data_IF_025884304971
#
_entry.id   IF_025884304971
#
_cell.length_a   1.000
_cell.length_b   1.000
_cell.length_c   1.000
_cell.angle_alpha   90.00
_cell.angle_beta   90.00
_cell.angle_gamma   90.00
#
_symmetry.space_group_name_H-M   'P 1'
#
loop_
_entity.id
_entity.type
_entity.pdbx_description
1 polymer ?
#
# COMPACT_ATOMS: atom_id res chain seq x y z
N UNK A 1 -7.16 0.46 28.45
CA UNK A 1 -6.29 0.49 29.84
C UNK A 1 -6.09 -1.27 30.58
N UNK A 2 -5.30 -1.96 30.27
CA UNK A 2 -4.43 -2.45 31.27
C UNK A 2 -2.89 -2.60 31.07
N UNK A 3 -2.23 -1.54 31.78
CA UNK A 3 -1.01 -1.36 31.82
C UNK A 3 0.11 -2.87 32.24
N UNK A 4 1.09 -2.91 31.22
CA UNK A 4 1.46 -4.38 31.85
C UNK A 4 3.15 -3.68 31.05
N UNK A 5 3.90 -3.45 32.00
CA UNK A 5 5.40 -2.90 32.09
C UNK A 5 6.27 -4.31 32.42
N UNK A 6 6.70 -4.75 31.58
CA UNK A 6 7.62 -5.61 31.17
C UNK A 6 9.01 -5.22 30.47
N UNK A 7 10.00 -5.00 31.81
CA UNK A 7 11.47 -4.76 31.71
C UNK A 7 12.09 -5.93 31.26
N UNK A 8 13.23 -5.65 30.04
CA UNK A 8 13.61 -6.70 29.70
C UNK A 8 15.51 -6.10 29.99
N UNK A 9 15.98 -7.07 30.74
CA UNK A 9 17.48 -7.11 30.76
C UNK A 9 18.18 -8.06 30.13
N UNK A 10 19.01 -8.15 29.07
CA UNK A 10 19.68 -8.73 28.38
C UNK A 10 20.43 -9.93 29.12
N UNK A 11 19.93 -11.60 28.73
CA UNK A 11 21.66 -12.17 28.69
C UNK A 11 21.07 -13.37 27.99
N UNK A 12 21.89 -13.94 26.71
CA UNK A 12 22.52 -14.86 26.41
C UNK A 12 21.76 -16.18 26.25
N UNK A 13 21.85 -17.07 24.69
CA UNK A 13 22.23 -17.99 24.40
C UNK A 13 21.25 -19.24 24.89
N UNK A 14 20.56 -20.26 24.29
CA UNK A 14 20.95 -21.73 23.99
C UNK A 14 19.45 -22.46 23.90
N UNK A 15 19.42 -23.57 22.89
CA UNK A 15 18.33 -24.02 22.49
C UNK A 15 18.20 -25.51 23.27
N UNK A 16 17.01 -26.04 23.46
CA UNK A 16 16.77 -27.16 23.22
C UNK A 16 15.40 -28.01 22.79
N UNK A 17 15.65 -29.13 22.18
CA UNK A 17 14.45 -29.69 21.65
C UNK A 17 13.77 -31.08 21.90
N UNK A 18 12.69 -31.54 21.95
CA UNK A 18 11.97 -33.19 22.26
C UNK A 18 11.58 -32.77 23.77
N UNK A 19 10.32 -33.25 24.01
CA UNK A 19 10.12 -35.20 23.57
C UNK A 19 8.71 -34.74 24.25
N UNK A 20 7.50 -35.91 23.57
CA UNK A 20 6.29 -35.80 23.88
C UNK A 20 5.52 -37.30 24.78
N UNK A 21 4.32 -36.76 25.49
CA UNK A 21 3.97 -38.29 26.39
C UNK A 21 2.72 -38.33 26.80
N UNK A 22 1.62 -38.73 25.65
CA UNK A 22 0.84 -40.13 25.93
C UNK A 22 0.22 -40.01 26.93
N UNK A 23 -1.09 -39.58 26.67
CA UNK A 23 -2.16 -40.69 27.40
C UNK A 23 -2.31 -41.06 29.02
N UNK A 24 -3.14 -41.00 29.70
CA UNK A 24 -3.30 -41.81 30.28
C UNK A 24 -5.04 -41.41 30.76
N UNK A 25 -6.16 -41.78 30.73
CA UNK A 25 -7.34 -42.14 31.30
C UNK A 25 -7.79 -43.98 31.50
N UNK A 26 -8.18 -44.56 32.55
CA UNK A 26 -9.62 -43.69 33.46
C UNK A 26 -9.91 -44.12 34.41
N UNK A 27 -11.54 -43.97 34.86
CA UNK A 27 -12.19 -44.95 35.89
C UNK A 27 -12.69 -43.22 36.60
N UNK A 28 -14.38 -43.56 37.66
CA UNK A 28 -15.41 -44.15 37.14
C UNK A 28 -16.66 -43.68 37.78
N UNK A 29 -17.71 -43.61 37.80
CA UNK A 29 -19.12 -44.10 38.74
C UNK A 29 -19.83 -43.00 39.02
N UNK A 30 -21.23 -42.86 38.03
CA UNK A 30 -22.08 -43.33 38.32
C UNK A 30 -23.12 -41.65 39.00
N UNK A 31 -24.58 -41.32 38.77
CA UNK A 31 -25.63 -41.71 38.30
C UNK A 31 -26.57 -41.20 37.32
N UNK A 32 -27.79 -42.06 36.92
CA UNK A 32 -28.32 -42.39 36.31
C UNK A 32 -29.90 -41.62 36.53
N UNK A 33 -30.67 -40.98 36.16
CA UNK A 33 -31.81 -41.07 36.39
C UNK A 33 -32.48 -39.77 34.73
N UNK A 34 -33.91 -40.56 34.45
CA UNK A 34 -34.31 -40.60 33.41
C UNK A 34 -35.00 -39.77 33.21
N UNK A 35 -35.62 -39.00 31.91
CA UNK A 35 -37.02 -39.19 30.87
C UNK A 35 -36.53 -37.74 29.92
N UNK A 36 -37.07 -38.49 28.57
CA UNK A 36 -36.92 -38.01 27.01
C UNK A 36 -38.65 -37.51 26.50
N UNK A 37 -39.04 -36.96 25.48
CA UNK A 37 -37.91 -36.27 24.26
C UNK A 37 -38.73 -35.40 23.60
N UNK A 38 -38.07 -34.17 22.80
CA UNK A 38 -38.34 -34.22 21.95
C UNK A 38 -37.28 -33.45 20.25
N UNK A 39 -37.69 -34.45 19.25
CA UNK A 39 -37.44 -33.83 17.94
C UNK A 39 -35.97 -32.93 17.84
N UNK A 40 -34.89 -33.43 16.79
CA UNK A 40 -34.43 -33.06 15.82
C UNK A 40 -34.83 -31.88 14.95
N UNK A 41 -33.52 -31.34 14.24
CA UNK A 41 -32.82 -31.91 12.73
C UNK A 41 -31.28 -31.08 12.33
N UNK A 42 -30.35 -31.70 12.62
CA UNK A 42 -29.36 -31.22 11.53
C UNK A 42 -27.93 -31.87 11.34
N UNK A 43 -27.76 -32.57 10.36
CA UNK A 43 -26.60 -33.49 9.72
C UNK A 43 -25.10 -32.07 9.80
N UNK A 44 -24.55 -32.67 10.31
CA UNK A 44 -22.94 -31.89 10.37
C UNK A 44 -21.96 -32.80 9.52
N UNK A 45 -21.54 -32.86 8.00
CA UNK A 45 -21.25 -33.62 7.38
C UNK A 45 -19.03 -32.93 7.73
N UNK A 46 -18.58 -33.58 8.26
CA UNK A 46 -17.03 -32.76 8.64
C UNK A 46 -16.32 -33.77 7.62
N UNK A 47 -15.48 -33.40 6.51
CA UNK A 47 -14.82 -34.08 5.86
C UNK A 47 -13.33 -33.59 6.46
N UNK A 48 -12.71 -34.55 6.40
CA UNK A 48 -11.13 -35.15 7.08
C UNK A 48 -10.80 -35.45 5.45
N UNK A 49 -9.70 -34.21 5.15
CA UNK A 49 -8.34 -34.67 4.28
C UNK A 49 -7.55 -35.07 4.88
N UNK A 50 -7.05 -36.72 4.78
CA UNK A 50 -6.27 -37.41 4.74
C UNK A 50 -4.90 -36.77 3.72
N UNK A 51 -3.99 -36.35 3.78
CA UNK A 51 -2.78 -36.68 3.06
C UNK A 51 -1.91 -37.82 2.92
N UNK A 52 -2.02 -38.16 2.50
CA UNK A 52 -0.57 -39.40 2.24
C UNK A 52 0.42 -38.52 1.47
N UNK A 53 1.48 -38.50 2.18
CA UNK A 53 2.73 -38.07 1.76
C UNK A 53 3.25 -39.81 0.74
N UNK A 54 3.30 -39.47 -0.19
CA UNK A 54 4.38 -40.57 -0.85
C UNK A 54 5.97 -39.95 -1.54
N UNK A 55 6.58 -40.55 -1.32
CA UNK A 55 8.16 -39.96 -1.30
C UNK A 55 8.55 -40.85 -2.43
N UNK A 56 8.90 -40.09 -3.78
CA UNK A 56 9.60 -40.96 -4.83
C UNK A 56 10.71 -39.88 -5.61
N UNK A 57 11.62 -40.35 -5.24
CA UNK A 57 12.57 -39.43 -5.68
C UNK A 57 13.36 -39.80 -7.41
N UNK A 58 13.31 -38.41 -8.23
CA UNK A 58 14.17 -38.68 -9.65
C UNK A 58 14.17 -37.35 -10.22
N UNK A 59 15.55 -36.55 -9.78
CA UNK A 59 15.90 -36.42 -11.12
C UNK A 59 15.79 -35.72 -12.30
N UNK A 60 16.82 -34.33 -12.63
CA UNK A 60 16.30 -33.70 -14.05
C UNK A 60 16.75 -34.91 -15.11
N UNK A 61 16.32 -34.76 -16.08
CA UNK A 61 16.49 -35.06 -17.37
C UNK A 61 15.34 -34.53 -18.73
N UNK A 62 15.92 -33.88 -19.64
CA UNK A 62 14.72 -33.24 -20.40
C UNK A 62 14.96 -34.52 -21.06
N UNK A 63 14.04 -35.05 -21.47
CA UNK A 63 13.50 -35.93 -22.83
C UNK A 63 11.74 -35.93 -23.41
N UNK A 64 11.54 -35.49 -24.43
CA UNK A 64 10.59 -35.39 -24.89
C UNK A 64 9.56 -37.23 -25.17
N UNK A 65 8.62 -36.93 -24.09
CA UNK A 65 7.98 -38.83 -24.30
C UNK A 65 6.93 -38.12 -24.75
N UNK A 66 6.75 -38.64 -25.86
CA UNK A 66 5.19 -39.41 -26.68
C UNK A 66 4.28 -39.75 -25.89
N UNK A 67 3.64 -39.15 -25.63
CA UNK A 67 1.92 -40.29 -25.27
C UNK A 67 1.34 -40.88 -26.10
N UNK A 68 1.64 -42.24 -26.22
CA UNK A 68 1.09 -43.09 -27.28
C UNK A 68 -0.45 -43.38 -26.41
N UNK A 69 -1.78 -43.12 -26.67
CA UNK A 69 -2.67 -43.78 -26.05
C UNK A 69 -3.00 -45.24 -26.03
N UNK A 70 -2.79 -46.30 -24.81
CA UNK A 70 -3.41 -47.05 -24.48
C UNK A 70 -4.68 -47.28 -24.61
N UNK A 71 -5.58 -47.84 -25.74
CA UNK A 71 -6.83 -48.34 -25.30
C UNK A 71 -6.88 -49.44 -24.18
N UNK A 72 -6.74 -49.19 -22.61
CA UNK A 72 -7.74 -50.65 -22.33
C UNK A 72 -8.77 -50.65 -21.86
N UNK A 73 -9.10 -52.29 -22.73
CA UNK A 73 -10.14 -52.32 -22.76
C UNK A 73 -11.00 -52.47 -21.44
N UNK A 74 -12.22 -52.06 -21.50
CA UNK A 74 -13.38 -51.49 -20.15
C UNK A 74 -14.34 -53.18 -19.65
N UNK A 75 -14.20 -53.90 -20.05
CA UNK A 75 -14.55 -54.88 -20.30
C UNK A 75 -15.13 -55.72 -19.02
N UNK A 76 -14.55 -55.41 -17.75
CA UNK A 76 -14.88 -56.30 -16.62
C UNK A 76 -14.64 -55.05 -15.26
N UNK A 77 -14.85 -53.85 -15.22
CA UNK A 77 -15.61 -53.06 -14.32
C UNK A 77 -16.61 -52.84 -14.21
N UNK A 78 -17.17 -52.50 -13.06
CA UNK A 78 -18.72 -52.29 -12.43
C UNK A 78 -19.20 -50.94 -12.90
N UNK A 79 -20.52 -50.78 -13.34
CA UNK A 79 -20.82 -49.38 -13.75
C UNK A 79 -20.56 -48.01 -13.21
N UNK A 80 -20.48 -48.18 -12.11
CA UNK A 80 -19.94 -46.95 -10.97
C UNK A 80 -18.59 -46.80 -11.66
N UNK A 81 -17.61 -47.27 -12.05
CA UNK A 81 -16.27 -47.26 -12.55
C UNK A 81 -15.78 -46.14 -13.82
N UNK A 82 -16.84 -46.65 -14.55
CA UNK A 82 -16.69 -46.41 -15.63
C UNK A 82 -17.37 -44.96 -15.98
N UNK A 83 -18.34 -44.48 -14.98
CA UNK A 83 -18.67 -42.77 -14.99
C UNK A 83 -17.37 -42.12 -13.88
N UNK A 84 -17.05 -42.38 -13.32
CA UNK A 84 -15.93 -41.79 -12.30
C UNK A 84 -14.50 -41.49 -14.16
N UNK A 85 -14.25 -42.53 -14.66
CA UNK A 85 -13.43 -42.46 -15.76
C UNK A 85 -14.20 -41.32 -16.63
N UNK A 86 -15.08 -41.52 -17.14
CA UNK A 86 -15.65 -40.59 -18.02
C UNK A 86 -15.29 -39.04 -17.86
N UNK A 87 -16.23 -38.77 -16.59
CA UNK A 87 -16.38 -37.54 -15.73
C UNK A 87 -14.98 -36.98 -15.58
N UNK A 88 -14.02 -38.00 -14.98
CA UNK A 88 -12.55 -37.39 -14.84
C UNK A 88 -11.59 -36.89 -16.50
N UNK A 89 -11.95 -38.20 -17.52
CA UNK A 89 -11.21 -37.65 -18.99
C UNK A 89 -11.70 -36.20 -19.54
N UNK A 90 -13.40 -35.60 -19.19
CA UNK A 90 -14.01 -34.87 -19.71
C UNK A 90 -13.13 -33.50 -18.89
N UNK A 91 -12.70 -33.41 -17.32
CA UNK A 91 -12.16 -32.58 -16.67
C UNK A 91 -10.77 -32.25 -17.22
N UNK A 92 -10.39 -33.39 -17.51
CA UNK A 92 -8.84 -33.32 -18.17
C UNK A 92 -8.44 -32.64 -19.15
N UNK A 93 -9.83 -32.83 -20.51
CA UNK A 93 -9.67 -32.05 -21.49
C UNK A 93 -10.64 -30.84 -21.20
N UNK A 94 -11.18 -30.21 -20.33
CA UNK A 94 -11.66 -29.21 -19.84
C UNK A 94 -10.68 -28.38 -19.52
N UNK A 95 -9.56 -29.13 -19.23
CA UNK A 95 -8.69 -28.08 -18.27
C UNK A 95 -7.47 -27.99 -19.33
N UNK A 96 -6.92 -28.95 -20.27
CA UNK A 96 -6.18 -28.38 -21.09
C UNK A 96 -6.46 -27.45 -22.38
N UNK A 97 -8.12 -27.49 -22.65
CA UNK A 97 -9.16 -26.91 -23.10
C UNK A 97 -8.75 -25.03 -23.04
N UNK A 98 -8.41 -25.08 -21.09
CA UNK A 98 -9.00 -23.81 -20.39
C UNK A 98 -7.17 -23.30 -20.82
N UNK A 99 -6.17 -24.13 -20.33
CA UNK A 99 -4.97 -23.78 -20.92
C UNK A 99 -4.29 -23.42 -22.70
N UNK A 100 -4.69 -24.00 -23.30
CA UNK A 100 -4.77 -23.29 -24.26
C UNK A 100 -5.32 -22.21 -25.09
N UNK A 101 -6.52 -21.37 -24.12
CA UNK A 101 -7.03 -20.23 -24.23
C UNK A 101 -6.22 -19.06 -23.45
N UNK A 102 -5.16 -19.18 -22.85
CA UNK A 102 -4.30 -18.26 -22.03
C UNK A 102 -3.24 -18.24 -23.23
N UNK A 103 -3.69 -18.05 -24.64
CA UNK A 103 -2.53 -17.20 -25.43
C UNK A 103 -3.02 -15.96 -25.18
N UNK A 104 -2.77 -14.76 -24.08
CA UNK A 104 -2.90 -14.08 -23.81
C UNK A 104 -1.93 -13.25 -25.59
N UNK A 105 -2.75 -12.55 -26.14
CA UNK A 105 -1.83 -11.42 -27.42
C UNK A 105 -1.25 -10.38 -26.58
N UNK A 106 0.15 -11.55 -26.30
CA UNK A 106 0.73 -10.48 -25.65
C UNK A 106 1.70 -9.34 -27.14
N UNK A 107 0.62 -8.51 -27.30
CA UNK A 107 1.06 -6.91 -28.06
C UNK A 107 1.99 -6.49 -26.92
N UNK A 108 2.94 -6.33 -27.33
CA UNK A 108 4.44 -5.52 -26.49
C UNK A 108 3.98 -3.93 -26.74
N UNK A 109 3.67 -3.78 -25.45
CA UNK A 109 2.85 -2.14 -25.22
C UNK A 109 3.67 -0.89 -26.17
N UNK A 110 3.36 -0.36 -26.66
CA UNK A 110 4.31 0.68 -27.84
C UNK A 110 5.50 1.17 -26.32
N UNK A 111 6.22 1.85 -27.05
CA UNK A 111 7.64 2.21 -25.86
C UNK A 111 7.55 3.26 -25.96
N UNK A 112 7.05 4.65 -25.20
CA UNK A 112 7.35 5.95 -25.34
C UNK A 112 8.41 6.63 -24.76
N UNK A 113 9.70 7.12 -25.54
CA UNK A 113 10.81 7.45 -24.84
C UNK A 113 10.92 8.96 -24.05
N UNK A 114 10.87 9.45 -23.37
CA UNK A 114 10.33 10.45 -22.46
C UNK A 114 11.86 11.36 -22.64
N UNK A 115 12.19 12.29 -22.83
CA UNK A 115 13.36 13.42 -23.24
C UNK A 115 13.36 14.28 -22.70
N UNK A 116 12.22 15.44 -22.89
CA UNK A 116 11.56 16.51 -22.35
C UNK A 116 10.36 16.94 -21.70
N UNK A 117 10.68 17.81 -20.94
CA UNK A 117 9.56 18.46 -20.72
C UNK A 117 7.92 18.46 -21.01
N UNK A 118 6.89 18.84 -20.39
CA UNK A 118 5.76 18.30 -21.43
C UNK A 118 5.39 17.00 -22.26
N UNK A 119 5.88 16.18 -21.82
CA UNK A 119 5.48 14.52 -22.55
C UNK A 119 4.25 14.49 -22.43
N UNK A 120 3.42 14.30 -23.46
CA UNK A 120 1.92 13.78 -23.23
C UNK A 120 2.00 12.18 -23.55
N UNK A 121 1.32 11.37 -22.36
CA UNK A 121 1.18 10.32 -22.81
C UNK A 121 -0.89 9.80 -22.55
N UNK A 122 -1.32 9.84 -23.78
CA UNK A 122 -2.52 9.74 -24.19
C UNK A 122 -3.10 8.12 -24.54
N UNK A 123 -1.73 7.22 -24.69
CA UNK A 123 -2.12 5.70 -25.25
C UNK A 123 -1.42 5.01 -24.05
N UNK A 124 -1.74 3.44 -24.27
CA UNK A 124 -0.86 2.84 -22.80
C UNK A 124 0.06 2.50 -23.17
N UNK A 125 1.29 2.35 -22.52
CA UNK A 125 2.73 2.22 -22.97
C UNK A 125 3.47 1.89 -22.10
N UNK A 126 4.78 1.28 -22.34
CA UNK A 126 5.81 1.00 -21.20
C UNK A 126 6.60 2.45 -21.75
N UNK A 127 6.99 3.24 -20.54
CA UNK A 127 7.60 3.90 -20.64
C UNK A 127 9.80 3.94 -20.24
N UNK A 128 10.06 4.65 -21.14
CA UNK A 128 11.66 4.54 -21.15
C UNK A 128 12.14 5.93 -21.20
N UNK A 129 13.31 5.51 -19.82
CA UNK A 129 13.56 7.36 -19.61
C UNK A 129 15.36 7.03 -20.08
N UNK A 130 15.85 7.76 -20.55
CA UNK A 130 17.23 7.84 -20.57
C UNK A 130 18.25 7.87 -19.57
N UNK A 131 19.24 7.04 -19.37
CA UNK A 131 20.06 6.74 -17.88
C UNK A 131 20.71 8.14 -17.92
N UNK A 132 20.75 8.59 -16.66
CA UNK A 132 21.22 9.81 -15.67
C UNK A 132 20.66 11.06 -16.55
N UNK A 133 19.30 10.99 -17.49
CA UNK A 133 19.05 11.96 -18.06
C UNK A 133 18.32 12.95 -16.66
N UNK A 134 18.38 14.14 -16.81
CA UNK A 134 17.43 15.33 -15.95
C UNK A 134 16.60 15.84 -16.71
N UNK A 135 15.35 16.13 -16.49
CA UNK A 135 14.27 16.52 -17.23
C UNK A 135 13.95 17.47 -16.42
N UNK A 136 14.09 18.51 -16.73
CA UNK A 136 13.59 19.86 -15.18
C UNK A 136 12.14 19.83 -15.89
N UNK A 137 10.94 20.41 -14.97
CA UNK A 137 9.70 20.60 -15.11
C UNK A 137 9.83 22.32 -15.22
N UNK A 138 10.08 22.99 -16.34
CA UNK A 138 10.28 24.09 -16.29
C UNK A 138 8.93 25.48 -16.51
N UNK A 139 7.88 24.51 -16.37
CA UNK A 139 6.83 25.52 -16.42
C UNK A 139 5.63 25.29 -15.30
N UNK A 140 6.49 24.18 -14.25
CA UNK A 140 5.84 24.05 -13.38
C UNK A 140 3.67 23.49 -13.09
N UNK A 141 4.01 23.22 -14.73
CA UNK A 141 2.68 22.14 -14.84
C UNK A 141 3.45 20.31 -14.76
N UNK A 142 4.60 20.05 -14.66
CA UNK A 142 4.44 18.47 -14.77
C UNK A 142 5.80 17.95 -15.96
N UNK A 143 6.51 16.58 -15.80
CA UNK A 143 7.14 16.58 -16.62
C UNK A 143 6.30 15.46 -17.67
N UNK A 144 5.30 14.51 -17.34
CA UNK A 144 4.92 13.66 -17.80
C UNK A 144 3.51 14.22 -17.28
N UNK A 145 2.23 14.15 -18.26
CA UNK A 145 1.25 14.19 -18.48
C UNK A 145 -0.01 13.34 -19.02
N UNK A 146 -0.38 13.01 -17.95
CA UNK A 146 -1.70 11.83 -18.28
C UNK A 146 -3.15 12.49 -18.00
N UNK A 147 -3.97 12.88 -19.16
CA UNK A 147 -5.33 13.23 -19.37
C UNK A 147 -6.01 12.80 -19.59
N UNK A 148 -5.87 11.10 -20.48
CA UNK A 148 -6.71 10.26 -20.70
C UNK A 148 -7.11 9.28 -20.08
N UNK A 149 -8.45 8.94 -20.14
CA UNK A 149 -9.15 7.75 -19.36
C UNK A 149 -8.46 6.77 -20.04
N UNK A 150 -8.57 5.46 -19.00
CA UNK A 150 -7.88 4.13 -19.02
C UNK A 150 -6.50 3.92 -19.62
N UNK A 151 -5.68 4.74 -19.61
CA UNK A 151 -4.66 4.63 -19.95
C UNK A 151 -3.12 3.91 -18.52
N UNK A 152 -2.90 3.13 -19.14
CA UNK A 152 -1.95 2.11 -18.63
C UNK A 152 -0.35 2.00 -19.08
N UNK A 153 0.35 2.86 -18.05
CA UNK A 153 1.46 2.85 -17.97
C UNK A 153 2.52 2.36 -17.23
N UNK A 154 3.79 1.77 -17.26
CA UNK A 154 4.92 1.02 -16.86
C UNK A 154 6.00 1.52 -17.42
N UNK A 155 6.88 2.27 -16.35
CA UNK A 155 8.32 2.88 -16.63
C UNK A 155 9.46 0.91 -16.63
N UNK A 156 9.94 1.44 -17.68
CA UNK A 156 10.81 -0.29 -17.94
C UNK A 156 11.95 0.15 -17.07
N UNK A 157 12.20 -0.95 -16.48
CA UNK A 157 13.42 -1.28 -15.75
C UNK A 157 14.75 -0.23 -15.88
N UNK A 158 15.40 0.40 -14.57
CA UNK A 158 16.25 0.99 -15.35
C UNK A 158 16.03 2.83 -15.38
N UNK A 159 14.93 3.06 -15.92
CA UNK A 159 14.09 4.32 -16.17
C UNK A 159 14.23 4.89 -14.64
N UNK A 160 13.91 6.12 -14.99
CA UNK A 160 14.23 6.67 -13.61
C UNK A 160 13.82 8.52 -13.85
N UNK A 161 12.94 8.71 -13.70
CA UNK A 161 12.09 10.74 -14.15
C UNK A 161 13.05 11.07 -13.03
N UNK A 162 13.68 12.17 -13.45
CA UNK A 162 14.49 12.69 -12.23
C UNK A 162 14.43 14.40 -12.77
N UNK A 163 14.18 14.68 -11.99
CA UNK A 163 13.66 16.90 -12.18
C UNK A 163 14.97 18.06 -12.05
N UNK A 164 16.02 17.12 -10.98
CA UNK A 164 17.32 18.04 -11.39
C UNK A 164 18.48 17.08 -11.08
N UNK A 165 19.59 17.57 -11.24
CA UNK A 165 20.87 16.88 -10.78
C UNK A 165 20.90 15.91 -9.48
N UNK A 166 21.24 14.98 -9.16
CA UNK A 166 21.28 14.10 -7.90
C UNK A 166 22.43 15.07 -7.09
N UNK A 167 23.30 16.06 -7.21
CA UNK A 167 23.90 17.04 -6.28
C UNK A 167 23.23 18.39 -5.68
N UNK A 168 22.00 18.30 -6.33
CA UNK A 168 20.87 19.54 -6.04
C UNK A 168 20.79 18.90 -4.80
N UNK A 169 21.06 19.74 -3.59
CA UNK A 169 20.32 19.80 -2.64
C UNK A 169 18.93 19.66 -2.52
N UNK A 170 18.16 18.84 -1.59
CA UNK A 170 16.46 19.02 -1.72
C UNK A 170 15.86 19.81 -1.26
N UNK A 171 16.35 20.72 -0.93
CA UNK A 171 15.65 22.29 -0.76
C UNK A 171 15.06 23.02 -1.74
N UNK A 172 15.96 22.64 -2.95
CA UNK A 172 15.83 23.38 -4.01
C UNK A 172 15.15 22.79 -4.77
N UNK A 173 14.65 21.40 -4.38
CA UNK A 173 13.98 20.64 -5.90
C UNK A 173 12.74 21.56 -6.20
N UNK A 174 12.33 21.63 -7.24
CA UNK A 174 10.89 22.29 -7.60
C UNK A 174 10.27 21.31 -8.54
N UNK A 175 9.45 21.95 -9.54
CA UNK A 175 8.50 20.88 -10.21
C UNK A 175 8.00 19.37 -10.26
N UNK A 176 7.35 18.78 -10.75
CA UNK A 176 6.48 17.70 -10.73
C UNK A 176 6.63 16.91 -11.62
N UNK A 177 7.34 15.40 -11.08
CA UNK A 177 7.07 14.77 -12.29
C UNK A 177 6.41 13.79 -13.10
N UNK A 178 5.31 13.52 -12.51
CA UNK A 178 4.24 12.57 -13.49
C UNK A 178 2.91 13.08 -13.03
N UNK A 179 2.43 14.02 -13.81
CA UNK A 179 0.68 14.36 -13.46
C UNK A 179 -0.27 13.72 -14.33
N UNK A 180 -1.31 13.46 -13.48
CA UNK A 180 -2.42 12.46 -13.83
C UNK A 180 -3.65 13.34 -13.04
N UNK A 181 -4.35 14.16 -14.31
CA UNK A 181 -5.44 15.41 -14.14
C UNK A 181 -6.74 14.68 -14.44
N UNK A 182 -7.34 15.00 -14.24
CA UNK A 182 -9.12 15.24 -15.41
C UNK A 182 -9.83 13.37 -15.51
N UNK A 183 -8.84 13.02 -15.31
CA UNK A 183 -9.25 11.26 -16.23
C UNK A 183 -9.53 10.86 -15.32
N UNK A 184 -9.77 9.18 -15.84
CA UNK A 184 -10.42 8.14 -15.12
C UNK A 184 -9.91 6.80 -15.52
N UNK A 185 -9.96 5.90 -14.57
CA UNK A 185 -9.37 4.23 -14.34
C UNK A 185 -7.74 4.48 -15.18
N UNK A 186 -6.76 4.99 -14.97
CA UNK A 186 -5.61 5.12 -14.82
C UNK A 186 -4.61 4.47 -13.94
N UNK A 187 -4.00 3.73 -14.26
CA UNK A 187 -3.09 2.77 -13.90
C UNK A 187 -1.63 2.72 -13.98
N UNK A 188 -0.76 2.96 -13.03
CA UNK A 188 0.53 3.71 -13.14
C UNK A 188 1.47 1.87 -12.53
N UNK A 189 1.98 1.82 -13.10
CA UNK A 189 2.84 0.58 -12.39
C UNK A 189 4.83 1.04 -12.45
N UNK A 190 5.52 0.61 -11.60
CA UNK A 190 6.56 1.15 -11.13
C UNK A 190 7.59 2.09 -11.16
N UNK A 191 6.73 3.36 -11.44
CA UNK A 191 7.21 4.41 -11.26
C UNK A 191 8.40 4.99 -10.11
N UNK A 192 9.51 5.06 -11.16
CA UNK A 192 10.99 5.34 -10.18
C UNK A 192 11.05 7.05 -10.38
N UNK A 193 10.52 7.84 -9.56
CA UNK A 193 10.49 9.34 -9.47
C UNK A 193 11.76 10.05 -8.45
N UNK A 194 12.28 10.82 -8.88
CA UNK A 194 13.32 11.71 -7.92
C UNK A 194 13.64 13.10 -8.29
N UNK A 195 14.08 13.85 -7.23
CA UNK A 195 14.63 15.10 -7.68
C UNK A 195 13.20 16.11 -8.29
N UNK A 196 12.65 15.87 -7.69
CA UNK A 196 11.20 17.03 -7.95
C UNK A 196 10.87 17.25 -6.43
N UNK A 197 10.21 18.37 -6.60
CA UNK A 197 9.42 19.01 -4.92
C UNK A 197 8.13 18.30 -5.01
N UNK A 198 7.63 17.61 -6.13
CA UNK A 198 6.22 16.56 -6.35
C UNK A 198 6.73 15.11 -6.95
N UNK A 199 7.08 14.37 -6.52
CA UNK A 199 6.94 13.19 -7.51
C UNK A 199 5.91 12.72 -8.34
N UNK A 200 4.96 12.09 -7.52
CA UNK A 200 3.72 12.20 -8.48
C UNK A 200 2.27 13.19 -7.96
N UNK A 201 1.56 14.06 -8.90
CA UNK A 201 0.52 14.70 -8.88
C UNK A 201 -0.43 13.51 -9.40
N UNK A 202 -1.76 13.38 -8.57
CA UNK A 202 -3.17 12.83 -9.09
C UNK A 202 -4.11 13.79 -9.00
N UNK A 203 -4.88 14.60 -9.63
CA UNK A 203 -5.92 15.56 -9.11
C UNK A 203 -7.03 15.72 -10.06
N UNK A 204 -8.26 15.51 -9.31
CA UNK A 204 -9.66 15.90 -9.94
C UNK A 204 -9.27 14.11 -10.84
N UNK A 205 -9.39 12.51 -10.62
CA UNK A 205 -9.11 11.90 -11.44
C UNK A 205 -9.94 10.59 -10.02
N UNK A 206 -10.89 9.72 -11.08
CA UNK A 206 -11.65 9.03 -10.70
C UNK A 206 -11.12 7.37 -10.98
N UNK A 207 -10.76 6.98 -10.07
CA UNK A 207 -10.37 5.49 -10.34
C UNK A 207 -8.58 5.72 -10.84
N UNK A 208 -7.87 5.92 -10.38
CA UNK A 208 -6.41 5.60 -10.32
C UNK A 208 -5.80 4.64 -9.36
N UNK A 209 -4.88 3.66 -9.89
CA UNK A 209 -3.72 2.46 -9.28
C UNK A 209 -2.99 2.54 -9.42
N UNK A 210 -1.93 3.16 -8.73
CA UNK A 210 -0.50 3.07 -8.42
C UNK A 210 0.03 1.99 -7.65
N UNK A 211 0.77 0.70 -8.80
CA UNK A 211 1.44 -0.51 -7.83
C UNK A 211 2.59 -0.51 -7.92
N UNK A 212 3.16 -0.72 -6.91
CA UNK A 212 4.73 -0.80 -7.01
C UNK A 212 5.81 0.86 -6.98
N UNK A 213 6.44 0.84 -7.37
CA UNK A 213 7.67 2.13 -7.39
C UNK A 213 8.10 2.66 -6.07
N UNK A 214 8.82 3.87 -6.51
CA UNK A 214 10.19 4.33 -6.02
C UNK A 214 10.03 5.94 -6.06
N UNK A 215 10.08 6.30 -5.05
CA UNK A 215 10.11 7.72 -4.68
C UNK A 215 11.22 8.08 -3.82
N UNK A 216 12.48 9.00 -4.27
CA UNK A 216 13.79 8.79 -3.77
C UNK A 216 14.12 9.96 -3.67
N UNK A 217 14.91 10.47 -2.76
CA UNK A 217 15.64 11.91 -2.96
C UNK A 217 14.77 12.89 -3.67
N UNK A 218 13.48 13.32 -3.51
CA UNK A 218 12.74 14.42 -3.74
C UNK A 218 12.61 15.33 -2.27
N UNK A 219 12.00 16.72 -2.50
CA UNK A 219 12.23 17.68 -2.07
C UNK A 219 11.83 17.53 -0.40
N UNK A 220 12.74 17.60 0.07
CA UNK A 220 13.03 17.98 1.78
C UNK A 220 13.25 19.49 2.24
N UNK A 221 13.09 20.07 3.11
CA UNK A 221 13.57 21.14 3.55
C UNK A 221 14.67 20.89 4.38
N UNK A 222 16.07 22.03 4.51
CA UNK A 222 16.91 21.71 5.17
C UNK A 222 16.68 22.30 6.84
N UNK A 223 17.02 21.59 7.55
CA UNK A 223 16.95 22.07 9.46
C UNK A 223 17.60 22.91 9.61
N UNK A 224 17.47 23.71 10.47
CA UNK A 224 18.18 25.14 11.20
C UNK A 224 18.49 23.93 12.23
N UNK A 225 17.34 23.39 13.23
CA UNK A 225 18.09 22.83 14.30
C UNK A 225 19.25 22.49 14.12
N UNK A 226 20.46 22.55 15.18
CA UNK A 226 21.23 21.52 15.09
C UNK A 226 21.83 20.62 16.57
N UNK A 227 22.74 19.81 16.62
CA UNK A 227 22.60 18.39 16.90
C UNK A 227 22.39 19.25 18.82
N UNK A 228 22.52 20.34 19.05
CA UNK A 228 22.95 20.87 20.38
C UNK A 228 21.86 21.89 20.51
N UNK A 229 20.88 22.11 19.74
CA UNK A 229 19.50 23.09 20.21
C UNK A 229 18.84 22.79 18.66
N UNK A 230 17.49 23.19 19.06
CA UNK A 230 16.22 23.17 18.50
C UNK A 230 16.03 24.47 18.04
N UNK A 231 16.17 24.46 16.59
CA UNK A 231 15.26 25.80 16.15
C UNK A 231 13.74 25.62 15.93
N UNK A 232 13.15 26.55 16.31
CA UNK A 232 11.88 26.86 16.47
C UNK A 232 10.95 26.73 14.82
N UNK A 233 11.72 27.21 14.16
CA UNK A 233 11.07 27.56 12.79
C UNK A 233 11.08 26.47 11.68
N UNK A 234 11.63 25.25 11.98
CA UNK A 234 11.84 24.32 11.30
C UNK A 234 10.31 23.67 11.68
N UNK A 235 9.54 24.25 12.56
CA UNK A 235 7.95 23.64 12.59
C UNK A 235 7.07 23.78 11.60
N UNK A 236 6.25 22.38 10.87
CA UNK A 236 5.63 22.32 9.76
C UNK A 236 4.43 22.60 10.17
N UNK A 237 3.37 23.52 9.31
CA UNK A 237 2.28 24.11 9.34
C UNK A 237 1.50 23.26 9.06
N UNK A 238 0.39 22.02 9.83
CA UNK A 238 -0.54 21.46 9.18
C UNK A 238 -1.88 22.12 9.16
N UNK A 239 -1.90 23.26 9.68
CA UNK A 239 -2.95 24.12 9.83
C UNK A 239 -4.24 24.05 9.13
N UNK A 240 -3.46 24.49 8.03
CA UNK A 240 -4.34 25.07 7.06
C UNK A 240 -3.77 24.21 5.03
N UNK A 241 -4.88 23.64 4.69
CA UNK A 241 -4.58 22.87 3.10
C UNK A 241 -5.28 23.72 2.18
N UNK A 242 -5.95 24.52 2.55
CA UNK A 242 -7.48 25.07 1.55
C UNK A 242 -7.09 25.16 0.21
N UNK A 243 -5.76 25.80 0.21
CA UNK A 243 -5.32 26.37 -0.76
C UNK A 243 -3.86 25.67 -1.56
N UNK A 244 -3.54 24.78 -1.41
CA UNK A 244 -2.85 23.31 -1.44
C UNK A 244 -1.52 23.60 -0.07
N UNK A 245 -1.19 24.34 0.70
CA UNK A 245 -0.14 24.82 0.91
C UNK A 245 0.71 23.63 1.79
N UNK A 246 0.23 22.36 2.04
CA UNK A 246 1.16 21.14 2.07
C UNK A 246 1.66 21.02 1.16
N UNK A 247 1.33 20.64 0.02
CA UNK A 247 2.22 20.11 -1.19
C UNK A 247 3.27 21.38 -1.81
N UNK A 248 2.83 22.97 -1.63
CA UNK A 248 3.64 23.83 -2.07
C UNK A 248 4.46 24.51 -1.33
N UNK A 249 4.68 24.20 0.23
CA UNK A 249 5.52 24.25 1.14
C UNK A 249 6.46 23.23 1.34
N UNK A 250 5.97 21.91 1.34
CA UNK A 250 6.38 20.92 2.39
C UNK A 250 6.59 20.13 1.37
N UNK A 251 6.07 19.61 -0.12
CA UNK A 251 6.30 18.65 -0.97
C UNK A 251 6.19 17.16 -0.56
N UNK A 252 5.94 16.36 -1.78
CA UNK A 252 5.12 15.12 -1.67
C UNK A 252 6.23 13.90 -2.52
N UNK A 253 6.47 12.56 -1.96
CA UNK A 253 6.37 11.74 -2.90
C UNK A 253 5.30 11.64 -3.92
N UNK A 254 4.25 11.33 -3.16
CA UNK A 254 2.75 11.18 -4.47
C UNK A 254 1.81 12.00 -3.32
N UNK A 255 0.95 12.96 -4.29
CA UNK A 255 0.17 13.60 -3.94
C UNK A 255 -1.29 13.65 -4.65
N UNK A 256 -2.16 13.24 -3.69
CA UNK A 256 -3.68 13.14 -4.40
C UNK A 256 -4.58 13.90 -4.08
N UNK A 257 -5.05 14.94 -4.87
CA UNK A 257 -6.29 15.81 -4.65
C UNK A 257 -7.34 15.96 -5.44
N UNK A 258 -8.36 15.76 -4.00
CA UNK A 258 -9.58 15.83 -4.74
C UNK A 258 -10.31 14.43 -5.85
N UNK A 259 -9.52 13.62 -5.27
CA UNK A 259 -9.84 12.25 -6.04
C UNK A 259 -11.01 10.95 -5.04
N UNK A 260 -11.49 9.96 -6.42
CA UNK A 260 -11.66 9.16 -5.20
C UNK A 260 -11.48 8.00 -5.94
N UNK A 261 -11.47 6.63 -5.08
CA UNK A 261 -11.26 5.13 -5.76
C UNK A 261 -10.13 5.32 -5.93
N UNK A 262 -9.01 6.21 -5.63
CA UNK A 262 -7.55 5.48 -5.86
C UNK A 262 -6.78 4.77 -4.84
N UNK A 263 -5.83 4.15 -5.60
CA UNK A 263 -5.27 2.54 -4.81
C UNK A 263 -3.95 3.13 -4.94
N UNK A 264 -3.19 3.56 -3.77
CA UNK A 264 -1.90 3.33 -3.72
C UNK A 264 -1.06 2.10 -3.10
N UNK A 265 -0.25 1.12 -3.77
CA UNK A 265 0.15 0.02 -3.31
C UNK A 265 1.28 -0.55 -3.27
N UNK A 266 1.96 -0.73 -2.36
CA UNK A 266 3.41 -1.60 -2.78
C UNK A 266 4.59 -0.33 -2.99
N UNK A 267 4.23 1.14 -2.93
CA UNK A 267 5.33 1.99 -3.20
C UNK A 267 6.52 2.09 -2.01
N UNK A 268 7.67 2.68 -2.48
CA UNK A 268 8.58 2.61 -1.01
C UNK A 268 8.88 4.39 -1.25
N UNK A 269 9.40 5.04 -0.38
CA UNK A 269 9.76 6.54 -0.17
C UNK A 269 10.66 6.45 0.75
N UNK A 270 11.91 7.34 0.26
CA UNK A 270 13.04 7.59 0.76
C UNK A 270 13.48 9.29 0.70
N UNK A 271 13.86 9.27 1.87
CA UNK A 271 15.37 10.82 1.74
C UNK A 271 14.54 11.68 1.05
N UNK A 272 13.13 11.86 1.89
CA UNK A 272 12.14 13.39 1.00
C UNK A 272 11.33 13.65 2.31
N UNK A 273 10.49 14.69 2.32
CA UNK A 273 10.22 15.21 3.34
C UNK A 273 8.57 14.62 3.94
N UNK A 274 8.02 14.66 2.74
CA UNK A 274 6.44 13.88 3.11
C UNK A 274 6.12 12.52 1.62
N UNK A 275 5.46 11.61 2.26
CA UNK A 275 5.24 10.57 1.96
C UNK A 275 4.19 10.46 0.87
N UNK A 276 2.88 10.00 1.52
CA UNK A 276 1.81 10.52 0.55
C UNK A 276 0.56 11.38 1.30
N UNK A 277 0.64 12.33 0.16
CA UNK A 277 -0.94 13.60 0.74
C UNK A 277 -2.13 12.78 0.15
N UNK A 278 -3.05 13.02 1.09
CA UNK A 278 -4.36 13.18 0.81
C UNK A 278 -5.02 14.31 0.80
N UNK A 279 -5.44 15.13 0.05
CA UNK A 279 -6.33 16.14 0.37
C UNK A 279 -7.61 15.95 -0.91
N UNK A 280 -8.91 16.02 0.15
CA UNK A 280 -9.78 15.68 -0.41
C UNK A 280 -10.55 14.22 -1.00
N UNK A 281 -9.74 13.63 -0.79
CA UNK A 281 -9.71 11.97 -0.99
C UNK A 281 -10.92 11.06 -0.49
N UNK A 282 -11.86 10.60 -1.33
CA UNK A 282 -12.63 9.15 -0.70
C UNK A 282 -12.50 8.22 -1.22
N UNK A 283 -12.99 6.98 -0.43
CA UNK A 283 -13.27 5.93 -1.11
C UNK A 283 -11.95 5.44 -1.35
N UNK A 284 -10.31 5.68 -1.07
CA UNK A 284 -9.25 5.37 -1.44
C UNK A 284 -8.44 4.21 -0.64
N UNK A 285 -7.62 3.85 -1.41
CA UNK A 285 -6.62 3.08 -0.34
C UNK A 285 -5.03 3.29 -0.83
N UNK A 286 -4.41 3.06 0.89
CA UNK A 286 -3.03 3.17 0.78
C UNK A 286 -2.66 2.00 1.37
N UNK A 287 -2.35 1.03 0.61
CA UNK A 287 -2.15 -0.07 1.47
C UNK A 287 -0.27 -0.76 1.11
N UNK A 288 -0.02 -1.47 2.10
CA UNK A 288 1.40 -2.36 2.00
C UNK A 288 2.56 -1.47 1.36
N UNK A 289 2.44 0.04 1.54
CA UNK A 289 3.60 0.95 1.06
C UNK A 289 4.66 1.31 2.36
N UNK A 290 5.81 1.56 1.92
CA UNK A 290 7.03 2.28 3.14
C UNK A 290 7.12 3.38 2.83
N UNK A 291 6.17 4.18 3.34
CA UNK A 291 7.01 5.58 3.60
C UNK A 291 7.49 5.82 5.20
N UNK A 292 8.72 4.97 5.36
CA UNK A 292 9.76 5.20 6.19
C UNK A 292 10.72 6.10 5.88
N UNK A 293 11.49 6.64 7.21
CA UNK A 293 12.80 7.75 7.45
C UNK A 293 12.64 8.89 6.27
N UNK A 294 11.29 9.95 7.08
CA UNK A 294 11.01 10.91 6.11
C UNK A 294 11.17 11.75 7.57
N UNK A 295 11.60 13.22 6.87
CA UNK A 295 11.43 14.18 7.55
C UNK A 295 10.34 15.22 7.96
N UNK A 296 9.14 14.51 7.37
CA UNK A 296 8.07 15.36 7.82
C UNK A 296 6.71 14.03 7.85
N UNK A 297 5.62 14.15 7.29
CA UNK A 297 4.70 13.03 7.02
C UNK A 297 4.50 11.74 6.27
N UNK A 298 4.88 10.44 7.12
CA UNK A 298 4.79 9.76 6.14
C UNK A 298 3.35 9.31 5.12
N UNK A 299 1.88 9.79 5.92
CA UNK A 299 1.22 9.67 5.26
C UNK A 299 -0.04 11.17 5.91
N UNK A 300 -0.82 12.03 5.33
CA UNK A 300 -1.16 12.74 5.77
C UNK A 300 -2.73 13.03 4.85
N UNK A 301 -3.30 13.45 5.75
CA UNK A 301 -4.83 13.28 5.44
C UNK A 301 -5.37 14.48 5.54
N UNK A 302 -5.76 15.80 4.48
CA UNK A 302 -6.91 16.58 4.95
C UNK A 302 -8.18 16.05 4.32
N UNK A 303 -9.18 16.64 5.09
CA UNK A 303 -10.82 15.97 4.50
C UNK A 303 -10.98 14.94 3.84
N UNK A 304 -10.19 13.86 4.54
CA UNK A 304 -10.35 12.76 3.15
C UNK A 304 -10.86 11.61 3.57
N UNK A 305 -12.26 10.61 3.84
CA UNK A 305 -13.16 10.49 4.40
C UNK A 305 -12.78 8.92 2.99
N UNK A 306 -13.46 8.12 4.19
CA UNK A 306 -14.33 6.58 4.13
C UNK A 306 -13.10 5.94 2.89
N UNK A 307 -12.19 5.89 3.18
CA UNK A 307 -10.33 5.31 2.70
C UNK A 307 -10.01 4.36 3.91
N UNK A 308 -9.06 3.58 3.23
CA UNK A 308 -8.67 2.34 3.87
C UNK A 308 -6.94 2.51 3.94
N UNK A 309 -6.62 2.70 5.04
CA UNK A 309 -4.88 2.42 5.63
C UNK A 309 -4.49 1.57 5.72
N UNK A 310 -3.97 0.54 5.41
CA UNK A 310 -3.47 -0.54 5.75
C UNK A 310 -2.65 -1.14 5.73
N UNK A 311 -1.58 -2.16 6.51
CA UNK A 311 -0.16 -2.33 6.54
C UNK A 311 0.68 -1.62 5.49
N UNK A 312 0.78 -0.35 6.07
CA UNK A 312 2.18 0.68 5.88
C UNK A 312 2.71 0.78 6.51
N UNK A 313 3.93 1.00 6.71
CA UNK A 313 5.28 1.45 7.38
C UNK A 313 5.62 2.42 7.03
N UNK A 314 5.09 3.49 8.63
CA UNK A 314 5.65 4.90 8.34
C UNK A 314 6.70 5.22 9.50
N UNK A 315 7.13 4.38 9.81
CA UNK A 315 8.50 4.39 10.93
C UNK A 315 9.68 5.55 10.57
N UNK A 316 9.97 5.90 11.42
CA UNK A 316 11.07 7.26 11.36
C UNK A 316 10.81 8.40 10.32
N UNK A 317 9.60 8.64 10.57
CA UNK A 317 9.13 9.76 10.19
C UNK A 317 8.98 10.63 11.24
N UNK A 318 10.23 11.54 11.42
CA UNK A 318 10.78 12.48 12.29
C UNK A 318 11.09 14.18 11.89
N UNK A 319 11.02 14.89 12.37
CA UNK A 319 11.82 16.06 12.38
C UNK A 319 11.90 16.37 13.87
N UNK A 320 13.05 17.09 14.06
CA UNK A 320 13.46 18.19 15.59
C UNK A 320 14.20 17.33 16.29
N UNK A 321 14.93 15.86 16.12
CA UNK A 321 15.55 15.24 17.15
C UNK A 321 16.59 15.59 17.21
N UNK A 322 17.15 15.16 18.46
CA UNK A 322 18.49 14.79 18.69
C UNK A 322 19.01 14.28 19.87
N UNK A 323 19.49 13.02 19.74
CA UNK A 323 19.30 11.84 20.83
C UNK A 323 19.93 12.44 22.17
N UNK A 324 19.52 12.18 22.97
CA UNK A 324 19.28 13.16 24.60
C UNK A 324 19.61 14.06 24.95
N UNK A 325 19.14 14.95 23.38
CA UNK A 325 18.85 16.45 23.94
C UNK A 325 17.78 17.09 23.71
N UNK A 326 17.09 16.56 22.78
CA UNK A 326 15.87 17.31 22.12
C UNK A 326 15.25 15.89 21.18
N UNK A 327 13.69 16.03 21.75
CA UNK A 327 12.42 15.09 20.64
C UNK A 327 11.51 15.91 20.47
N UNK A 328 11.19 17.05 19.72
CA UNK A 328 10.06 17.45 19.45
C UNK A 328 9.13 17.12 18.59
N UNK A 329 9.81 16.32 17.68
CA UNK A 329 9.33 15.47 16.15
C UNK A 329 8.68 16.88 15.48
N UNK A 330 9.01 17.97 15.94
CA UNK A 330 8.19 19.36 14.95
C UNK A 330 7.26 19.53 14.34
N UNK A 331 6.13 18.48 14.71
CA UNK A 331 4.48 18.32 13.67
C UNK A 331 5.15 17.55 12.77
N UNK A 332 6.12 16.46 12.73
CA UNK A 332 6.02 15.43 11.89
C UNK A 332 5.36 14.36 12.92
N UNK A 333 4.62 13.32 11.88
CA UNK A 333 4.25 12.05 12.18
C UNK A 333 4.39 11.44 11.22
N UNK A 334 3.62 9.86 11.62
CA UNK A 334 3.64 8.62 10.53
C UNK A 334 2.51 8.76 9.59
N UNK A 335 1.53 9.19 11.01
CA UNK A 335 -0.22 9.49 10.16
C UNK A 335 -0.28 11.02 10.86
N UNK A 336 -0.65 11.53 9.74
CA UNK A 336 -1.22 12.79 10.45
C UNK A 336 -2.83 12.76 9.23
N UNK A 337 -3.66 13.17 10.38
CA UNK A 337 -5.32 13.38 10.07
C UNK A 337 -5.64 14.76 10.85
N UNK A 338 -5.94 15.77 9.71
CA UNK A 338 -6.05 16.83 10.23
C UNK A 338 -7.67 17.42 8.81
N UNK A 339 -8.07 17.35 10.05
CA UNK A 339 -10.00 18.08 9.91
C UNK A 339 -10.61 17.19 8.78
N UNK A 340 -12.23 16.69 8.90
CA UNK A 340 -12.69 16.75 8.72
C UNK A 340 -12.96 15.17 7.78
N UNK A 341 -11.72 14.23 8.52
CA UNK A 341 -11.73 12.95 7.87
C UNK A 341 -12.06 11.79 8.86
N UNK A 342 -13.36 11.57 7.96
CA UNK A 342 -14.42 10.81 8.85
C UNK A 342 -14.33 9.07 7.74
N UNK A 343 -15.03 8.19 8.83
CA UNK A 343 -14.93 6.91 8.33
C UNK A 343 -13.80 5.97 7.85
N UNK A 344 -12.56 6.35 8.14
CA UNK A 344 -11.51 5.95 7.37
C UNK A 344 -11.56 4.34 8.31
N UNK A 345 -9.86 3.49 7.57
CA UNK A 345 -9.99 2.26 7.96
C UNK A 345 -8.92 2.57 8.49
N UNK A 346 -7.79 2.60 9.74
CA UNK A 346 -6.17 2.61 9.25
C UNK A 346 -5.97 1.57 10.04
N UNK A 347 -5.97 0.38 9.67
CA UNK A 347 -5.66 -1.21 9.80
C UNK A 347 -3.58 -1.94 10.06
N UNK A 348 -3.69 -2.28 11.06
CA UNK A 348 -1.89 -2.47 10.61
C UNK A 348 -1.09 -1.93 10.68
N UNK A 349 -1.04 -0.48 10.71
CA UNK A 349 0.17 -0.05 9.86
C UNK A 349 1.14 0.42 10.99
N UNK A 350 2.67 0.47 10.91
CA UNK A 350 3.71 0.86 12.05
C UNK A 350 3.76 2.37 11.80
N UNK A 351 3.86 3.31 12.63
CA UNK A 351 4.55 4.00 12.81
C UNK A 351 5.44 4.92 13.87
N UNK A 352 6.25 4.00 13.87
CA UNK A 352 7.27 4.09 15.63
C UNK A 352 8.33 4.97 15.13
N UNK A 353 8.95 5.59 16.01
CA UNK A 353 10.35 6.09 16.31
C UNK A 353 10.04 7.30 15.41
N UNK A 354 8.82 7.70 14.80
CA UNK A 354 8.70 9.12 14.48
C UNK A 354 8.53 9.93 15.36
N UNK A 355 8.21 11.54 14.92
CA UNK A 355 7.11 12.69 15.64
C UNK A 355 6.09 11.75 16.75
N UNK A 356 5.01 12.56 15.87
CA UNK A 356 4.11 12.13 16.92
C UNK A 356 3.19 10.63 16.48
N UNK A 357 3.81 10.06 15.79
CA UNK A 357 3.41 9.01 15.45
C UNK A 357 2.08 8.58 14.59
N UNK A 358 0.83 8.87 15.71
CA UNK A 358 -0.42 9.15 14.75
C UNK A 358 -0.74 10.42 15.33
N UNK A 359 -1.29 11.41 15.00
CA UNK A 359 -1.48 12.64 14.73
C UNK A 359 -2.99 12.92 14.18
N UNK A 360 -4.11 13.67 15.53
CA UNK A 360 -4.98 13.66 14.77
C UNK A 360 -6.01 14.98 15.54
N UNK A 361 -6.41 15.97 14.67
CA UNK A 361 -6.71 17.26 14.65
C UNK A 361 -8.26 17.61 14.03
N UNK A 362 -8.94 17.57 14.89
CA UNK A 362 -10.70 17.51 14.65
C UNK A 362 -11.37 18.81 13.83
N UNK A 363 -10.21 19.72 13.75
CA UNK A 363 -10.21 20.72 12.61
C UNK A 363 -10.73 22.34 13.31
N UNK A 364 -10.78 23.88 12.40
CA UNK A 364 -11.18 24.83 12.85
C UNK A 364 -12.38 24.86 13.16
N UNK A 365 -13.64 24.15 12.55
CA UNK A 365 -14.62 23.90 12.15
C UNK A 365 -14.95 23.78 13.61
N UNK A 366 -14.35 22.46 14.05
CA UNK A 366 -15.05 21.57 15.13
C UNK A 366 -14.69 22.65 16.35
N UNK A 367 -13.50 23.35 16.44
CA UNK A 367 -13.42 24.35 17.51
C UNK A 367 -14.38 25.63 17.43
N UNK A 368 -14.66 26.03 16.19
CA UNK A 368 -15.42 27.23 16.31
C UNK A 368 -14.57 28.55 15.75
N UNK A 369 -13.85 28.06 15.40
CA UNK A 369 -12.87 28.85 14.35
C UNK A 369 -13.03 29.63 13.54
N UNK A 370 -14.21 29.44 12.64
CA UNK A 370 -14.48 29.36 11.57
C UNK A 370 -15.61 30.73 11.28
N UNK A 371 -15.53 31.52 12.36
CA UNK A 371 -16.97 32.06 12.61
C UNK A 371 -18.64 31.73 13.51
N UNK A 372 -19.34 33.14 13.34
CA UNK A 372 -20.27 31.87 14.29
C UNK A 372 -21.22 31.47 13.31
N UNK A 373 -21.96 30.41 14.09
CA UNK A 373 -22.68 29.46 13.14
C UNK A 373 -23.04 28.79 13.95
N UNK A 374 -24.56 28.45 13.75
CA UNK A 374 -25.77 27.72 14.34
C UNK A 374 -25.08 26.50 15.19
N UNK A 375 -25.09 26.19 16.81
CA UNK A 375 -24.90 25.08 17.61
C UNK A 375 -24.43 23.74 16.69
N UNK A 376 -25.93 23.75 15.65
CA UNK A 376 -25.54 21.97 15.17
C UNK A 376 -25.31 21.81 14.14
N UNK A 377 -24.08 23.00 13.59
CA UNK A 377 -23.20 23.35 12.22
C UNK A 377 -22.22 22.40 12.32
N UNK A 378 -21.69 22.80 13.48
CA UNK A 378 -20.06 21.75 13.96
C UNK A 378 -20.24 20.59 14.06
N UNK A 379 -21.75 20.27 14.25
CA UNK A 379 -21.85 18.57 14.24
C UNK A 379 -21.39 17.80 13.59
N UNK A 380 -20.56 16.61 13.35
CA UNK A 380 -19.70 16.15 12.52
C UNK A 380 -18.88 16.68 12.18
N UNK A 381 -18.06 17.92 11.91
CA UNK A 381 -17.06 18.21 11.30
C UNK A 381 -15.93 18.02 12.01
N UNK A 382 -16.00 17.19 12.98
CA UNK A 382 -14.39 16.85 13.35
C UNK A 382 -13.86 15.87 12.50
N UNK A 383 -13.15 15.04 13.33
CA UNK A 383 -12.53 13.63 12.71
C UNK A 383 -13.23 12.74 12.99
N UNK A 384 -14.18 11.74 12.72
CA UNK A 384 -15.22 11.38 13.40
C UNK A 384 -15.45 9.50 12.62
N UNK A 385 -15.27 8.86 13.41
CA UNK A 385 -16.20 7.34 13.03
C UNK A 385 -14.80 6.69 12.39
N UNK A 386 -13.68 7.03 12.80
CA UNK A 386 -12.29 6.43 12.14
C UNK A 386 -12.17 4.79 13.07
N UNK A 387 -11.79 3.76 12.35
CA UNK A 387 -11.77 2.54 13.10
C UNK A 387 -10.28 2.33 12.90
N UNK A 388 -9.77 2.38 14.08
CA UNK A 388 -7.92 1.92 14.29
C UNK A 388 -7.81 0.26 14.68
#
# INVERSE_FOLDING_TARGET
MTLMCVAYKEDVFAPVSIFAEILSTPKSGSEIHSRHPRRASGFFVLFFLIFFTMDIPYIVSHELVSCSLYTLNTAWLPDYAVRVYHGCMLTILSLVACTLFVQLDGSQLPVVEVTLDDTVIDTSCTVVIPKDLVIEDTNGDGVLHIETDGVSITFADGSVLRGASPETDLDQLAGIGVVVRGCKDVKLLNLHVSGFKVGLLVQEVEGCALRGGRFEGNFAQQLLSTHEKEDATDWIWPHENDQQQWRKKYGAAICVERCANVRIEGVTVRRGQNGILFDRVLRSYAVNNDCSFLSGWGLAMWRSSDNLVLANAFDFCVRGYSHGVYNRGQDSAGILMFEQCHRNRVIQNSATHGGDGFFGFAGKEALGEVGEHEIDWYRRRGNNDNVF
#
